data_IF_286159549457
#
_entry.id   IF_286159549457
#
_cell.length_a   1.000
_cell.length_b   1.000
_cell.length_c   1.000
_cell.angle_alpha   90.00
_cell.angle_beta   90.00
_cell.angle_gamma   90.00
#
_symmetry.space_group_name_H-M   'P 1'
#
loop_
_entity.id
_entity.type
_entity.pdbx_description
1 polymer ?
#
# COMPACT_ATOMS: atom_id res chain seq x y z
N UNK A 1 4.58 14.72 5.78
CA UNK A 1 5.40 13.45 5.64
C UNK A 1 4.51 12.63 3.91
N UNK A 2 5.46 12.98 2.77
CA UNK A 2 4.92 12.57 1.29
C UNK A 2 4.89 10.71 1.01
N UNK A 3 4.37 10.46 0.52
CA UNK A 3 4.08 9.34 0.48
C UNK A 3 5.41 7.94 0.48
N UNK A 4 6.41 8.67 -0.52
CA UNK A 4 7.64 8.14 -0.74
C UNK A 4 8.27 7.79 0.38
N UNK A 5 8.26 8.48 1.64
CA UNK A 5 8.74 8.89 2.90
C UNK A 5 8.15 7.84 3.92
N UNK A 6 6.62 7.75 4.06
CA UNK A 6 5.49 6.76 4.53
C UNK A 6 5.97 5.17 3.82
N UNK A 7 6.55 5.00 2.73
CA UNK A 7 6.81 3.55 2.13
C UNK A 7 8.37 3.08 2.61
N UNK A 8 9.28 4.34 2.57
CA UNK A 8 10.74 3.92 2.61
C UNK A 8 10.62 3.51 3.89
N UNK A 9 9.77 4.52 5.06
CA UNK A 9 10.04 3.72 6.81
C UNK A 9 9.17 2.52 6.91
N UNK A 10 7.85 2.27 6.23
CA UNK A 10 7.50 1.28 6.08
C UNK A 10 8.21 -0.06 5.90
N UNK A 11 9.01 0.11 4.26
CA UNK A 11 9.55 -0.85 3.73
C UNK A 11 10.48 -1.23 4.94
N UNK A 12 11.76 -0.19 5.94
CA UNK A 12 12.60 -0.29 6.52
C UNK A 12 12.14 -1.25 7.35
N UNK A 13 11.06 -1.01 8.41
CA UNK A 13 10.21 -1.26 9.50
C UNK A 13 10.07 -3.04 9.23
N UNK A 14 9.50 -3.23 7.99
CA UNK A 14 9.65 -4.55 7.73
C UNK A 14 10.38 -5.36 7.26
N UNK A 15 11.31 -4.71 7.10
CA UNK A 15 12.71 -5.59 6.17
C UNK A 15 12.49 -5.35 4.93
N UNK A 16 11.62 -4.92 3.94
CA UNK A 16 11.69 -5.32 2.22
C UNK A 16 12.88 -4.74 1.92
N UNK A 17 12.72 -5.67 0.71
CA UNK A 17 14.10 -4.51 -0.35
C UNK A 17 13.46 -3.09 -1.11
N UNK A 18 14.27 -2.88 -1.69
CA UNK A 18 13.83 -1.78 -2.28
C UNK A 18 13.20 -1.59 -3.34
N UNK A 19 13.44 -3.14 -3.92
CA UNK A 19 12.04 -3.30 -5.02
C UNK A 19 11.24 -3.13 -4.76
N UNK A 20 10.31 -3.78 -3.46
CA UNK A 20 9.19 -3.53 -2.77
C UNK A 20 8.81 -2.33 -2.56
N UNK A 21 9.44 -1.21 -2.30
CA UNK A 21 8.98 0.34 -1.91
C UNK A 21 9.01 0.69 -3.45
N UNK A 22 10.20 0.87 -4.36
CA UNK A 22 9.53 0.60 -6.23
C UNK A 22 8.53 0.92 -6.09
N UNK A 23 7.92 -1.32 -6.32
CA UNK A 23 6.96 -1.35 -6.82
C UNK A 23 5.48 -0.76 -6.10
N UNK A 24 5.27 -0.29 -5.41
CA UNK A 24 4.49 -0.23 -4.24
C UNK A 24 4.22 1.19 -4.90
N UNK A 25 5.39 2.43 -4.79
CA UNK A 25 5.09 3.43 -4.96
C UNK A 25 4.47 3.47 -6.51
N UNK A 26 4.78 2.65 -7.45
CA UNK A 26 4.50 2.99 -8.51
C UNK A 26 2.66 2.34 -8.64
N UNK A 27 2.19 1.83 -8.15
CA UNK A 27 0.79 0.94 -7.19
C UNK A 27 0.29 2.31 -6.78
N UNK A 28 1.02 3.23 -6.02
CA UNK A 28 0.51 4.29 -5.24
C UNK A 28 0.29 5.50 -6.01
N UNK A 29 0.87 5.43 -6.99
CA UNK A 29 0.89 6.79 -8.06
C UNK A 29 0.14 6.04 -9.14
N UNK A 30 -0.26 5.20 -9.57
CA UNK A 30 -1.56 4.62 -10.77
C UNK A 30 -2.83 4.76 -9.57
N UNK A 31 -3.04 4.77 -8.56
CA UNK A 31 -3.92 5.10 -7.49
C UNK A 31 -4.41 6.52 -7.68
N UNK A 32 -3.33 6.93 -7.36
CA UNK A 32 -3.58 8.24 -7.41
C UNK A 32 -3.94 8.92 -8.69
N UNK A 33 -3.53 8.40 -9.78
CA UNK A 33 -3.97 9.19 -11.48
C UNK A 33 -5.32 8.61 -11.46
N UNK A 34 -6.22 7.72 -10.56
CA UNK A 34 -7.05 6.63 -10.96
C UNK A 34 -8.00 8.03 -9.96
N UNK A 35 -7.61 8.55 -9.09
CA UNK A 35 -8.43 9.72 -8.46
C UNK A 35 -8.57 9.05 -6.55
N UNK A 36 -7.71 7.59 -6.44
CA UNK A 36 -7.99 7.07 -5.33
C UNK A 36 -7.65 7.78 -4.08
N UNK A 37 -6.88 9.25 -4.06
CA UNK A 37 -6.30 10.05 -2.83
C UNK A 37 -7.41 10.88 -3.17
N UNK A 38 -8.46 11.07 -3.47
CA UNK A 38 -9.94 12.10 -3.37
C UNK A 38 -10.80 11.31 -2.20
N UNK A 39 -10.54 10.00 -1.79
CA UNK A 39 -11.37 9.12 -1.20
C UNK A 39 -10.87 8.38 -0.09
N UNK A 40 -9.14 8.17 -0.06
CA UNK A 40 -8.38 7.69 0.88
C UNK A 40 -7.34 8.69 1.58
N UNK A 41 -7.66 8.63 2.62
CA UNK A 41 -6.21 9.14 3.58
C UNK A 41 -5.33 8.79 2.97
N UNK A 42 -4.20 9.68 2.66
CA UNK A 42 -2.82 9.46 1.48
C UNK A 42 -1.78 8.41 2.52
N UNK A 43 -2.01 8.19 3.89
CA UNK A 43 -1.44 7.15 4.79
C UNK A 43 -1.61 5.59 4.24
N UNK A 44 -3.59 5.40 4.77
CA UNK A 44 -4.11 4.08 3.67
C UNK A 44 -4.11 3.50 2.64
N UNK A 45 -3.69 4.64 1.51
CA UNK A 45 -3.43 4.37 0.26
C UNK A 45 -1.86 4.04 0.03
N UNK A 46 -1.22 4.28 1.21
CA UNK A 46 0.16 4.26 0.84
C UNK A 46 0.18 2.85 1.38
N UNK A 47 -0.44 2.39 2.39
CA UNK A 47 -0.59 1.23 3.14
C UNK A 47 -0.92 0.31 2.16
N UNK A 48 -2.17 -0.05 1.66
CA UNK A 48 -2.85 -0.31 0.68
C UNK A 48 -2.28 -0.56 -0.72
N UNK A 49 -1.61 0.15 -1.46
CA UNK A 49 -0.03 -0.11 -2.38
C UNK A 49 0.25 -1.20 -2.04
N UNK A 50 1.38 -0.87 -1.01
CA UNK A 50 2.03 -1.82 -0.49
C UNK A 50 1.72 -3.32 -0.09
N UNK A 51 0.49 -3.39 0.54
CA UNK A 51 -0.24 -4.53 0.95
C UNK A 51 -0.89 -5.09 -0.62
N UNK A 52 -1.49 -4.47 -1.49
CA UNK A 52 -1.64 -5.14 -2.46
C UNK A 52 -0.33 -5.64 -3.66
N UNK A 53 0.53 -4.93 -3.64
CA UNK A 53 1.92 -5.33 -4.72
C UNK A 53 2.57 -6.56 -3.53
N UNK A 54 2.73 -6.56 -2.44
CA UNK A 54 2.92 -7.92 -1.76
C UNK A 54 2.38 -9.20 -1.53
N UNK A 55 0.93 -9.01 -1.67
CA UNK A 55 -0.14 -10.10 -1.57
C UNK A 55 -0.30 -10.53 -3.26
N UNK A 56 -0.21 -9.57 -4.70
CA UNK A 56 -0.40 -10.05 -5.62
C UNK A 56 1.56 -10.56 -6.76
N UNK A 57 2.22 -10.38 -5.41
CA UNK A 57 3.62 -10.76 -5.62
C UNK A 57 4.13 -12.06 -4.82
N UNK A 58 3.08 -12.58 -4.49
CA UNK A 58 3.14 -13.50 -3.18
C UNK A 58 4.55 -13.09 -2.41
N UNK A 59 4.90 -12.22 -2.11
CA UNK A 59 5.84 -11.87 -0.51
C UNK A 59 4.98 -12.18 0.14
N UNK A 60 5.51 -12.44 1.90
CA UNK A 60 4.95 -12.53 2.91
C UNK A 60 4.42 -11.41 3.34
N UNK A 61 3.64 -11.09 3.24
CA UNK A 61 2.71 -9.89 4.29
C UNK A 61 1.26 -9.86 4.60
N UNK A 62 1.16 -9.88 6.11
CA UNK A 62 -0.20 -10.04 6.85
C UNK A 62 -0.30 -8.15 7.05
N UNK A 63 -1.90 -8.43 6.85
CA UNK A 63 -2.49 -7.03 7.24
C UNK A 63 -2.13 -6.25 8.46
N UNK A 64 -2.09 -7.34 9.92
CA UNK A 64 -1.39 -7.11 11.16
C UNK A 64 -0.12 -6.50 11.05
N UNK A 65 0.83 -6.68 10.23
CA UNK A 65 1.54 -6.25 10.07
C UNK A 65 2.05 -4.21 9.82
N UNK A 66 1.20 -4.28 9.16
CA UNK A 66 1.01 -2.73 8.58
C UNK A 66 0.04 -2.12 9.60
N UNK A 67 -0.77 -2.49 10.11
CA UNK A 67 -1.94 -2.33 10.78
C UNK A 67 -1.17 -1.39 12.73
N UNK A 68 0.02 -2.51 12.82
CA UNK A 68 0.89 -1.97 13.97
C UNK A 68 1.48 -0.98 13.96
N UNK A 69 2.09 -0.58 12.61
CA UNK A 69 2.84 0.76 12.03
C UNK A 69 2.38 1.90 11.65
N UNK A 70 1.55 1.73 11.40
CA UNK A 70 0.36 3.19 10.55
C UNK A 70 -0.80 3.29 11.09
N UNK A 71 -1.32 4.45 11.66
CA UNK A 71 -2.82 4.80 11.97
C UNK A 71 -3.83 4.77 10.71
N UNK A 72 -3.92 3.14 10.57
CA UNK A 72 -4.76 2.79 9.13
C UNK A 72 -5.72 1.68 9.94
N UNK A 73 -7.15 1.80 9.49
CA UNK A 73 -7.96 0.86 9.98
C UNK A 73 -8.15 -0.47 9.14
N UNK A 74 -8.40 -1.84 9.57
CA UNK A 74 -8.17 -2.75 8.53
C UNK A 74 -9.39 -2.55 7.83
N UNK A 75 -10.74 -2.41 7.83
CA UNK A 75 -11.81 -1.77 6.60
C UNK A 75 -11.21 -1.08 5.33
N UNK A 76 -10.73 -0.07 5.98
CA UNK A 76 -10.09 1.02 5.05
C UNK A 76 -8.88 0.17 4.11
N UNK A 77 -8.21 -0.42 4.76
CA UNK A 77 -7.38 -1.21 4.02
C UNK A 77 -7.64 -2.27 3.19
N UNK A 78 -8.69 -3.21 3.88
CA UNK A 78 -9.11 -4.12 2.95
C UNK A 78 -9.93 -3.51 1.70
N UNK A 79 -10.71 -2.50 2.19
CA UNK A 79 -11.49 -1.61 0.82
C UNK A 79 -10.58 -1.02 -0.12
N UNK A 80 -9.09 -0.66 -0.24
CA UNK A 80 -8.55 0.02 -0.93
C UNK A 80 -7.74 -1.30 -1.75
N UNK A 81 -7.50 -2.73 -1.04
CA UNK A 81 -6.78 -3.60 -1.26
C UNK A 81 -7.91 -4.02 -2.77
N UNK A 82 -9.42 -3.98 -2.16
CA UNK A 82 -10.13 -4.89 -3.43
C UNK A 82 -10.90 -4.22 -4.64
N UNK A 83 -10.33 -2.87 -4.00
CA UNK A 83 -10.34 -2.05 -5.17
C UNK A 83 -9.72 -2.19 -6.37
N UNK A 84 -8.11 -1.60 -5.92
CA UNK A 84 -6.78 -2.42 -6.44
C UNK A 84 -6.86 -3.81 -7.13
N UNK A 85 -7.41 -4.49 -6.69
CA UNK A 85 -7.82 -6.08 -7.23
C UNK A 85 -8.52 -5.96 -8.45
N UNK A 86 -10.00 -5.23 -8.84
CA UNK A 86 -10.30 -5.06 -9.22
C UNK A 86 -10.10 -4.32 -10.85
N UNK A 87 -9.43 -3.37 -10.43
CA UNK A 87 -8.44 -2.37 -11.50
C UNK A 87 -6.58 -3.31 -12.00
N UNK A 88 -6.52 -4.71 -11.28
CA UNK A 88 -5.71 -4.70 -11.78
C UNK A 88 -5.68 -6.42 -12.72
N UNK A 89 -7.29 -6.52 -12.78
CA UNK A 89 -6.91 -7.86 -13.73
C UNK A 89 -6.97 -7.54 -14.40
N UNK A 90 -5.68 -8.30 -15.08
CA UNK A 90 -5.28 -8.87 -16.24
C UNK A 90 -5.25 -10.44 -16.16
#
# INVERSE_FOLDING_TARGET
MNAEQILKKLCNDLRYDLSVMRNAAKIHEMAVRKGYDRKYKPIALVAGSLYFYCKSSGKPIVMNMILERLPVESDELNAIYNELKKETLF
#
